data_IF_597858131405
#
_entry.id   IF_597858131405
#
_cell.length_a   1.000
_cell.length_b   1.000
_cell.length_c   1.000
_cell.angle_alpha   90.00
_cell.angle_beta   90.00
_cell.angle_gamma   90.00
#
_symmetry.space_group_name_H-M   'P 1'
#
loop_
_entity.id
_entity.type
_entity.pdbx_description
1 polymer ?
2 polymer ?
3 polymer ?
4 polymer ?
5 non-polymer ?
6 non-polymer ?
7 water ?
#
loop_
_entity_poly.entity_id
_entity_poly.type
_entity_poly.pdbx_seq_one_letter_code
_entity_poly.pdbx_strand_id
1 'polyribonucleotide' '(GTP)GCCGUGUGCCUUGCGCCGGGAAACCACGCAAGGGAUGGUGUCAAAUUCGGCGAAACCUAAGCGCCCGCCCGGGCGUAUGGCAACGCCGAGCCAAGCUUCGCAGCCAUUGCACUCCGGCUGCGAUGAAGGUGUAGAGACUAGACGGCACCCACCUAAGGCAAACGCUAUGGUGAAGGCAUAGUCCAGGGAGUGGCG(A23)' ?
2 'polyribonucleotide' 'AAGCCACACAAACCAG' ?
3 'polyribonucleotide' 'CAUACGGCC' ?
#
# COMPACT_ATOMS: atom_id res chain seq x y z
N UNK D 1 -1.23 -10.66 11.30
CA UNK D 1 -2.55 -10.29 11.80
C UNK D 1 -2.88 -8.82 11.46
N UNK D 2 -3.28 -8.06 12.48
CA UNK D 2 -3.58 -6.63 12.31
C UNK D 2 -2.82 -5.76 13.31
N UNK D 3 -2.55 -4.52 12.91
CA UNK D 3 -2.01 -3.50 13.82
C UNK D 3 -3.07 -2.44 14.11
N UNK D 4 -2.64 -1.21 14.39
CA UNK D 4 -3.56 -0.13 14.76
C UNK D 4 -3.61 0.94 13.65
N UNK D 5 -4.85 1.37 13.27
CA UNK D 5 -5.22 2.31 12.19
C UNK D 5 -4.19 3.36 11.77
N UNK D 6 -4.15 3.65 10.47
CA UNK D 6 -3.21 4.61 9.87
C UNK D 6 -3.71 5.12 8.52
N UNK D 7 -3.23 6.31 8.12
CA UNK D 7 -3.51 6.88 6.79
C UNK D 7 -2.85 6.09 5.66
N UNK D 8 -1.71 5.48 5.97
CA UNK D 8 -0.93 4.70 5.01
C UNK D 8 -0.95 3.21 5.40
N UNK D 9 -0.98 2.34 4.40
CA UNK D 9 -1.01 0.89 4.62
C UNK D 9 0.28 0.21 4.15
N UNK D 10 0.71 -0.80 4.91
CA UNK D 10 1.92 -1.56 4.59
C UNK D 10 1.58 -2.85 3.84
N UNK D 11 2.06 -2.92 2.59
CA UNK D 11 1.83 -4.08 1.72
C UNK D 11 3.14 -4.82 1.50
N UNK D 12 3.10 -6.14 1.68
CA UNK D 12 4.27 -6.99 1.49
C UNK D 12 3.95 -8.28 0.71
N UNK D 13 4.89 -9.23 0.75
CA UNK D 13 4.76 -10.53 0.08
C UNK D 13 4.38 -10.44 -1.41
N UNK D 14 4.87 -9.40 -2.07
CA UNK D 14 4.59 -9.17 -3.48
C UNK D 14 5.52 -9.98 -4.38
N UNK D 15 5.30 -9.89 -5.68
CA UNK D 15 6.18 -10.49 -6.67
C UNK D 15 7.30 -9.51 -7.02
N UNK D 16 8.53 -9.91 -6.71
CA UNK D 16 9.70 -9.02 -6.77
C UNK D 16 10.28 -8.80 -8.17
N UNK D 17 9.56 -9.27 -9.20
CA UNK D 17 10.02 -9.18 -10.58
C UNK D 17 9.37 -8.03 -11.35
N UNK D 18 8.25 -7.52 -10.83
CA UNK D 18 7.54 -6.41 -11.46
C UNK D 18 8.27 -5.09 -11.21
N UNK D 19 8.53 -4.36 -12.31
CA UNK D 19 9.33 -3.13 -12.28
C UNK D 19 8.65 -1.98 -11.55
N UNK D 20 9.47 -1.04 -11.08
CA UNK D 20 9.03 0.09 -10.26
C UNK D 20 7.94 0.94 -10.91
N UNK D 21 8.22 1.41 -12.13
CA UNK D 21 7.35 2.37 -12.82
C UNK D 21 6.07 1.73 -13.36
N UNK D 22 6.10 0.42 -13.58
CA UNK D 22 4.93 -0.34 -14.04
C UNK D 22 3.98 -0.63 -12.89
N UNK D 23 4.54 -1.01 -11.74
CA UNK D 23 3.77 -1.43 -10.57
C UNK D 23 2.92 -0.30 -9.98
N UNK D 24 3.44 0.93 -10.02
CA UNK D 24 2.73 2.10 -9.50
C UNK D 24 1.35 2.27 -10.13
N UNK D 25 1.29 2.10 -11.45
CA UNK D 25 0.03 2.21 -12.20
C UNK D 25 -0.89 1.01 -11.94
N UNK D 26 -0.30 -0.15 -11.67
CA UNK D 26 -1.04 -1.36 -11.30
C UNK D 26 -1.61 -1.27 -9.89
N UNK D 27 -1.14 -0.27 -9.13
CA UNK D 27 -1.64 -0.01 -7.78
C UNK D 27 -2.57 1.20 -7.73
N UNK D 28 -2.27 2.21 -8.56
CA UNK D 28 -3.05 3.45 -8.60
C UNK D 28 -4.45 3.25 -9.17
N UNK D 29 -4.62 2.21 -9.98
CA UNK D 29 -5.90 1.90 -10.59
C UNK D 29 -6.73 0.90 -9.78
N UNK D 30 -6.04 -0.05 -9.15
CA UNK D 30 -6.69 -1.12 -8.38
C UNK D 30 -7.23 -0.66 -7.02
N UNK D 31 -6.57 0.33 -6.43
CA UNK D 31 -6.94 0.82 -5.08
C UNK D 31 -7.73 2.13 -5.06
N UNK D 32 -7.82 2.80 -6.20
CA UNK D 32 -8.57 4.07 -6.30
C UNK D 32 -10.08 3.89 -6.16
N UNK D 33 -10.53 2.63 -6.12
CA UNK D 33 -11.94 2.31 -5.90
C UNK D 33 -12.34 2.36 -4.42
N UNK D 34 -11.41 2.81 -3.58
CA UNK D 34 -11.67 3.04 -2.16
C UNK D 34 -11.71 4.53 -1.84
N UNK D 35 -11.09 5.33 -2.72
CA UNK D 35 -11.03 6.77 -2.57
C UNK D 35 -9.86 7.34 -3.35
N UNK D 36 -9.46 8.56 -2.99
CA UNK D 36 -8.32 9.21 -3.64
C UNK D 36 -7.00 8.71 -3.07
N UNK D 37 -6.03 8.53 -3.96
CA UNK D 37 -4.67 8.11 -3.57
C UNK D 37 -3.70 9.29 -3.75
N UNK D 38 -2.95 9.59 -2.69
CA UNK D 38 -1.99 10.68 -2.71
C UNK D 38 -0.65 10.28 -3.35
N UNK D 39 0.03 9.31 -2.76
CA UNK D 39 1.34 8.85 -3.24
C UNK D 39 1.58 7.37 -2.95
N UNK D 40 2.31 6.70 -3.85
CA UNK D 40 2.67 5.29 -3.70
C UNK D 40 4.19 5.12 -3.75
N UNK D 41 4.79 4.76 -2.61
CA UNK D 41 6.22 4.56 -2.51
C UNK D 41 6.63 3.10 -2.75
N UNK D 42 7.53 2.91 -3.71
CA UNK D 42 8.10 1.58 -4.01
C UNK D 42 9.60 1.69 -4.22
N UNK D 43 10.34 0.88 -3.46
CA UNK D 43 11.78 0.78 -3.66
C UNK D 43 12.15 -0.67 -3.95
N UNK D 44 13.15 -0.85 -4.81
CA UNK D 44 13.55 -2.18 -5.27
C UNK D 44 14.77 -2.70 -4.49
N UNK D 45 15.21 -1.91 -3.50
CA UNK D 45 16.35 -2.24 -2.66
C UNK D 45 16.16 -3.55 -1.91
N UNK D 46 17.26 -4.23 -1.62
CA UNK D 46 17.26 -5.51 -0.89
C UNK D 46 16.35 -5.50 0.33
N UNK D 47 16.25 -4.34 0.98
CA UNK D 47 15.44 -4.19 2.18
C UNK D 47 13.99 -3.86 1.86
N UNK D 48 13.76 -3.08 0.81
CA UNK D 48 12.41 -2.59 0.48
C UNK D 48 11.73 -3.33 -0.68
N UNK D 49 12.41 -4.34 -1.25
CA UNK D 49 11.85 -5.10 -2.36
C UNK D 49 10.65 -5.94 -1.94
N UNK D 50 9.64 -5.98 -2.80
CA UNK D 50 8.41 -6.71 -2.52
C UNK D 50 7.57 -6.03 -1.46
N UNK D 51 7.74 -4.72 -1.32
CA UNK D 51 7.01 -3.92 -0.33
C UNK D 51 6.52 -2.62 -0.95
N UNK D 52 5.36 -2.15 -0.48
CA UNK D 52 4.77 -0.91 -0.98
C UNK D 52 3.94 -0.18 0.07
N UNK D 53 4.02 1.14 0.04
CA UNK D 53 3.23 2.01 0.92
C UNK D 53 2.22 2.80 0.08
N UNK D 54 0.94 2.71 0.45
CA UNK D 54 -0.12 3.41 -0.27
C UNK D 54 -0.77 4.47 0.63
N UNK D 55 -0.66 5.72 0.22
CA UNK D 55 -1.18 6.85 0.99
C UNK D 55 -2.51 7.35 0.42
N UNK D 56 -3.55 7.31 1.25
CA UNK D 56 -4.87 7.83 0.89
C UNK D 56 -5.12 9.22 1.51
N UNK D 57 -6.18 9.89 1.07
CA UNK D 57 -6.59 11.17 1.65
C UNK D 57 -7.23 10.98 3.02
N UNK D 58 -8.02 9.92 3.19
CA UNK D 58 -8.67 9.62 4.47
C UNK D 58 -8.57 8.15 4.88
N UNK D 59 -8.84 7.91 6.16
CA UNK D 59 -8.75 6.58 6.78
C UNK D 59 -9.79 5.60 6.22
N UNK D 60 -10.94 6.13 5.85
CA UNK D 60 -12.05 5.35 5.26
C UNK D 60 -11.62 4.59 4.01
N UNK D 61 -10.76 5.22 3.20
CA UNK D 61 -10.21 4.62 2.00
C UNK D 61 -9.19 3.52 2.32
N UNK D 62 -8.58 3.61 3.50
CA UNK D 62 -7.53 2.68 3.92
C UNK D 62 -8.05 1.50 4.76
N UNK D 63 -9.03 1.77 5.61
CA UNK D 63 -9.61 0.77 6.51
C UNK D 63 -10.34 -0.32 5.71
N UNK D 64 -11.10 0.10 4.71
CA UNK D 64 -11.80 -0.83 3.82
C UNK D 64 -10.82 -1.58 2.91
N UNK D 65 -9.74 -0.91 2.52
CA UNK D 65 -8.67 -1.51 1.72
C UNK D 65 -8.03 -2.68 2.45
N UNK D 66 -7.96 -2.58 3.78
CA UNK D 66 -7.41 -3.62 4.63
C UNK D 66 -8.27 -4.90 4.62
N UNK D 67 -9.58 -4.72 4.55
CA UNK D 67 -10.53 -5.82 4.64
C UNK D 67 -10.94 -6.39 3.27
N UNK D 68 -11.24 -5.51 2.33
CA UNK D 68 -11.70 -5.92 1.00
C UNK D 68 -10.58 -6.51 0.14
N UNK D 69 -9.34 -6.16 0.45
CA UNK D 69 -8.19 -6.57 -0.35
C UNK D 69 -7.28 -7.60 0.33
N UNK D 70 -7.66 -8.04 1.53
CA UNK D 70 -6.85 -8.99 2.30
C UNK D 70 -6.85 -10.40 1.68
N UNK D 71 -5.71 -10.79 1.12
CA UNK D 71 -5.53 -12.12 0.53
C UNK D 71 -5.65 -12.17 -0.99
N UNK D 72 -5.89 -11.02 -1.59
CA UNK D 72 -6.08 -10.89 -3.05
C UNK D 72 -4.84 -11.30 -3.84
N UNK D 73 -4.98 -12.27 -4.77
CA UNK D 73 -3.86 -12.73 -5.59
C UNK D 73 -3.39 -11.66 -6.59
N UNK D 74 -2.11 -11.31 -6.50
CA UNK D 74 -1.53 -10.27 -7.34
C UNK D 74 -0.26 -10.81 -7.99
N UNK D 75 -0.34 -11.05 -9.30
CA UNK D 75 0.71 -11.75 -10.07
C UNK D 75 1.02 -13.13 -9.48
N UNK D 76 -0.04 -13.89 -9.19
CA UNK D 76 0.04 -15.23 -8.59
C UNK D 76 0.66 -15.28 -7.19
N UNK D 77 0.56 -14.17 -6.46
CA UNK D 77 1.04 -14.09 -5.07
C UNK D 77 0.02 -13.43 -4.16
N UNK D 78 -0.20 -14.01 -2.96
CA UNK D 78 -1.12 -13.44 -1.97
C UNK D 78 -0.63 -12.09 -1.46
N UNK D 79 -1.57 -11.17 -1.24
CA UNK D 79 -1.23 -9.81 -0.80
C UNK D 79 -1.51 -9.63 0.69
N UNK D 80 -0.44 -9.54 1.48
CA UNK D 80 -0.55 -9.30 2.92
C UNK D 80 -0.51 -7.81 3.24
N UNK D 81 -1.50 -7.34 3.99
CA UNK D 81 -1.60 -5.93 4.36
C UNK D 81 -1.60 -5.76 5.88
N UNK D 82 -0.83 -4.78 6.34
CA UNK D 82 -0.90 -4.32 7.72
C UNK D 82 -0.98 -2.79 7.73
N UNK D 83 -1.36 -2.21 8.86
CA UNK D 83 -1.29 -0.77 9.04
C UNK D 83 0.16 -0.35 9.23
N UNK D 84 0.48 0.88 8.83
CA UNK D 84 1.84 1.41 8.94
C UNK D 84 2.21 1.67 10.40
N UNK D 85 3.44 1.30 10.76
CA UNK D 85 3.95 1.50 12.12
C UNK D 85 4.41 2.94 12.36
N UNK D 86 4.37 3.76 11.32
CA UNK D 86 4.77 5.17 11.40
C UNK D 86 3.91 6.03 10.47
N UNK D 87 3.86 7.33 10.75
CA UNK D 87 3.21 8.30 9.85
C UNK D 87 4.18 8.77 8.77
N UNK D 88 3.69 8.82 7.54
CA UNK D 88 4.52 9.17 6.37
C UNK D 88 4.97 10.63 6.36
N UNK D 89 6.14 10.87 5.78
CA UNK D 89 6.69 12.22 5.64
C UNK D 89 5.80 13.14 4.81
N UNK D 90 4.96 12.52 3.97
CA UNK D 90 3.99 13.24 3.15
C UNK D 90 2.85 13.74 4.02
N UNK D 91 2.50 12.96 5.05
CA UNK D 91 1.41 13.28 5.97
C UNK D 91 1.85 14.24 7.08
N UNK D 92 3.09 14.09 7.54
CA UNK D 92 3.63 14.87 8.66
C UNK D 92 3.70 16.38 8.41
N UNK D 93 3.75 16.78 7.15
CA UNK D 93 3.89 18.19 6.78
C UNK D 93 2.58 18.99 6.82
N UNK D 94 1.47 18.29 7.05
CA UNK D 94 0.15 18.93 7.12
C UNK D 94 -0.37 19.06 8.56
N UNK D 95 -0.30 17.97 9.31
CA UNK D 95 -0.78 17.91 10.69
C UNK D 95 0.02 18.84 11.60
X LIG E 1 62.18 5.64 -32.66
X LIG F 1 61.34 6.95 -36.17
X LIG G 1 60.74 -1.73 -36.75
X LIG H 1 59.58 20.87 0.55
X LIG I 1 48.26 15.09 -37.58
X LIG J 1 77.77 26.13 -40.04
X LIG K 1 75.78 39.31 -51.31
X LIG L 1 65.28 26.51 -37.71
X LIG M 1 52.14 4.20 -31.01
X LIG N 1 74.65 1.04 -18.47
X LIG O 1 42.34 -5.34 -37.50
X LIG P 1 78.04 41.82 -57.17
X LIG Q 1 49.84 4.66 -37.72
X LIG R 1 67.19 9.44 -56.02
#
# INVERSE_FOLDING_TARGET
PETRPNHTIYINNLNEKIKKDELKKSLHAIFSRFGQILDILVSRSLKMRGQAFVIFKEVSSATNALRSMQGFPFYDKPMRIQYAKTDSDIIAKMK
MG MG
MG MG
MG MG
K K
MG MG
MG MG
MG MG
MG MG
MG MG
MG MG
MG MG
MG MG
MG MG
MG MG
#
